data_IF_571014578437
#
_entry.id   IF_571014578437
#
_cell.length_a   1.000
_cell.length_b   1.000
_cell.length_c   1.000
_cell.angle_alpha   90.00
_cell.angle_beta   90.00
_cell.angle_gamma   90.00
#
_symmetry.space_group_name_H-M   'P 1'
#
loop_
_entity.id
_entity.type
_entity.pdbx_description
1 polymer ?
#
# COMPACT_ATOMS: atom_id res chain seq x y z
N UNK A 1 12.25 0.69 32.97
CA UNK A 1 13.29 0.50 32.30
C UNK A 1 14.57 1.71 31.37
N UNK A 2 15.47 1.89 31.43
CA UNK A 2 16.06 3.09 30.56
C UNK A 2 15.37 2.61 28.90
N UNK A 3 15.20 3.62 28.57
CA UNK A 3 15.42 3.06 26.98
C UNK A 3 16.28 3.25 26.66
N UNK A 4 16.69 1.84 25.51
CA UNK A 4 17.77 1.43 24.69
C UNK A 4 17.67 2.52 23.47
N UNK A 5 18.77 3.31 23.13
CA UNK A 5 18.89 4.40 21.77
C UNK A 5 19.89 3.33 20.58
N UNK A 6 19.29 3.21 19.64
CA UNK A 6 19.81 2.71 18.22
C UNK A 6 20.91 3.75 17.83
N UNK A 7 22.23 3.80 18.02
CA UNK A 7 22.95 4.88 17.25
C UNK A 7 22.89 4.68 15.59
N UNK A 8 22.46 3.66 15.41
CA UNK A 8 22.53 3.10 14.04
C UNK A 8 20.99 3.28 12.88
N UNK A 9 20.07 3.79 13.55
CA UNK A 9 18.50 4.14 13.23
C UNK A 9 18.76 4.92 12.04
N UNK A 10 19.03 6.25 12.63
CA UNK A 10 18.77 7.50 11.39
C UNK A 10 20.22 6.93 9.71
N UNK A 11 20.48 5.80 10.01
CA UNK A 11 21.61 5.45 8.34
C UNK A 11 20.58 4.47 8.33
N UNK A 12 20.44 3.35 9.05
CA UNK A 12 19.01 2.60 8.56
C UNK A 12 18.19 3.00 7.95
N UNK A 13 17.33 4.41 8.40
CA UNK A 13 16.40 4.63 7.71
C UNK A 13 16.31 5.58 6.54
N UNK A 14 17.94 5.48 5.92
CA UNK A 14 18.80 6.67 5.04
C UNK A 14 18.21 5.36 3.47
N UNK A 15 18.05 3.88 4.10
CA UNK A 15 18.05 3.32 2.88
C UNK A 15 16.69 3.42 2.14
N UNK A 16 15.75 3.46 3.59
CA UNK A 16 14.32 3.83 3.38
C UNK A 16 13.40 5.11 2.82
N UNK A 17 14.88 5.59 2.56
CA UNK A 17 14.45 7.06 2.19
C UNK A 17 14.00 8.58 2.99
N UNK A 18 14.64 8.25 3.96
CA UNK A 18 14.99 9.39 5.26
C UNK A 18 16.28 9.78 5.42
N UNK A 19 16.55 10.48 3.84
CA UNK A 19 17.64 10.65 3.50
C UNK A 19 18.45 11.73 4.56
N UNK A 20 17.29 12.97 4.91
CA UNK A 20 17.66 14.37 4.99
C UNK A 20 17.59 14.38 6.37
N UNK A 21 16.66 13.55 6.95
CA UNK A 21 16.45 13.56 8.79
C UNK A 21 17.27 14.15 9.72
N UNK A 22 18.74 14.11 9.57
CA UNK A 22 19.61 13.99 10.37
C UNK A 22 19.83 15.97 10.60
N UNK A 23 19.48 16.84 9.66
CA UNK A 23 19.19 18.21 8.75
C UNK A 23 18.54 18.91 9.59
N UNK A 24 17.72 18.11 10.71
CA UNK A 24 16.63 18.60 11.29
C UNK A 24 16.98 19.41 12.42
N UNK A 25 16.73 20.27 13.08
CA UNK A 25 16.76 21.19 14.36
C UNK A 25 15.53 21.27 15.30
N UNK A 26 14.45 20.56 14.95
CA UNK A 26 14.03 19.88 16.05
C UNK A 26 12.92 22.06 16.15
N UNK A 27 12.89 22.42 15.24
CA UNK A 27 11.95 23.86 15.63
C UNK A 27 10.75 23.59 16.17
N UNK A 28 10.12 22.63 15.46
CA UNK A 28 8.48 22.50 15.29
C UNK A 28 7.72 22.71 14.17
N UNK A 29 8.07 23.58 13.15
CA UNK A 29 7.26 24.29 12.32
C UNK A 29 6.82 23.23 11.11
N UNK A 30 7.52 22.05 10.82
CA UNK A 30 6.72 21.14 10.17
C UNK A 30 5.04 20.34 10.77
N UNK A 31 5.22 20.68 12.17
CA UNK A 31 3.75 20.05 12.74
C UNK A 31 3.08 21.11 13.02
N UNK A 32 3.54 22.41 12.82
CA UNK A 32 2.56 23.63 13.22
C UNK A 32 2.24 23.97 11.90
N UNK A 33 2.25 23.67 10.72
CA UNK A 33 2.47 23.73 9.26
C UNK A 33 1.14 22.54 8.98
N UNK A 34 1.31 21.44 9.58
CA UNK A 34 0.95 20.09 9.38
C UNK A 34 -1.36 20.52 9.87
N UNK A 35 -1.95 20.19 9.00
CA UNK A 35 -3.47 20.20 9.40
C UNK A 35 -4.12 18.70 10.17
N UNK A 36 -3.06 17.98 10.22
CA UNK A 36 -3.11 16.44 10.52
C UNK A 36 -2.64 16.72 12.07
N UNK A 37 -1.61 17.44 12.33
CA UNK A 37 -0.79 17.69 13.65
C UNK A 37 -1.78 17.57 14.80
N UNK A 38 -2.39 16.78 15.65
CA UNK A 38 -2.98 17.25 16.63
C UNK A 38 -2.91 16.52 17.69
N UNK A 39 -3.16 16.93 19.06
CA UNK A 39 -2.78 16.12 20.53
C UNK A 39 -3.65 15.05 20.56
N UNK A 40 -3.04 13.29 20.49
CA UNK A 40 -1.75 13.29 21.00
C UNK A 40 -0.60 12.95 19.79
N UNK A 41 -1.08 13.05 19.00
CA UNK A 41 -0.23 12.69 17.94
C UNK A 41 0.67 14.17 16.70
N UNK A 42 1.32 14.28 17.62
CA UNK A 42 1.92 15.56 16.97
C UNK A 42 3.26 15.50 15.96
N UNK A 43 2.71 15.17 14.73
CA UNK A 43 3.63 14.64 14.15
C UNK A 43 3.71 15.80 12.60
N UNK A 44 5.32 15.82 12.13
CA UNK A 44 6.15 15.20 11.85
C UNK A 44 7.06 15.19 12.85
N UNK A 45 7.13 16.05 13.73
CA UNK A 45 8.29 16.68 14.75
C UNK A 45 8.66 15.35 15.59
N UNK A 46 7.71 14.87 16.13
CA UNK A 46 7.52 13.25 17.32
C UNK A 46 8.17 12.59 16.31
N UNK A 47 8.10 12.03 15.62
CA UNK A 47 8.36 10.83 14.65
C UNK A 47 10.20 11.55 14.17
N UNK A 48 10.51 12.70 13.81
CA UNK A 48 11.84 13.08 13.38
C UNK A 48 12.35 12.76 14.82
N UNK A 49 11.91 13.46 15.81
CA UNK A 49 12.78 13.11 16.89
C UNK A 49 13.21 11.89 17.70
N UNK A 50 12.14 11.00 17.78
CA UNK A 50 12.32 9.76 17.35
C UNK A 50 13.58 9.02 17.07
N UNK A 51 14.06 9.61 15.81
CA UNK A 51 14.53 8.97 14.50
C UNK A 51 15.81 9.02 15.27
N UNK A 52 16.39 10.79 15.40
CA UNK A 52 17.44 11.55 15.58
C UNK A 52 17.88 11.01 17.32
N UNK A 53 17.23 10.41 17.91
CA UNK A 53 17.71 10.35 19.22
C UNK A 53 17.71 8.54 19.71
N UNK A 54 17.65 7.69 18.22
CA UNK A 54 17.73 6.14 18.01
C UNK A 54 16.79 5.57 18.76
N UNK A 55 15.41 6.25 19.05
CA UNK A 55 14.63 5.41 19.93
C UNK A 55 13.60 4.54 18.73
N UNK A 56 14.38 3.53 18.66
CA UNK A 56 13.49 2.59 17.60
C UNK A 56 12.15 1.93 17.85
N UNK A 57 12.01 1.45 19.30
CA UNK A 57 10.97 0.78 20.00
C UNK A 57 9.25 2.02 20.06
N UNK A 58 9.79 3.05 20.74
CA UNK A 58 8.79 3.90 20.47
C UNK A 58 8.12 4.25 19.01
N UNK A 59 9.54 4.62 18.22
CA UNK A 59 9.33 4.67 16.77
C UNK A 59 8.22 3.56 16.20
N UNK A 60 8.82 2.03 16.24
CA UNK A 60 8.10 0.93 15.76
C UNK A 60 6.56 0.92 16.08
N UNK A 61 6.36 1.32 17.20
CA UNK A 61 4.55 1.20 17.88
C UNK A 61 4.04 2.76 17.63
N UNK A 62 4.63 3.58 16.74
CA UNK A 62 4.26 5.14 16.29
C UNK A 62 2.84 4.86 15.65
N UNK A 63 2.22 5.55 15.84
CA UNK A 63 1.03 5.44 14.46
C UNK A 63 1.00 6.59 13.74
N UNK A 64 1.82 7.92 14.40
CA UNK A 64 1.85 8.89 13.48
C UNK A 64 2.16 8.90 11.99
N UNK A 65 3.45 7.95 11.70
CA UNK A 65 3.92 7.83 10.28
C UNK A 65 2.55 7.82 9.40
N UNK A 66 1.51 6.86 9.74
CA UNK A 66 0.18 6.21 9.32
C UNK A 66 -0.41 7.16 8.93
N UNK A 67 -1.03 8.33 9.92
CA UNK A 67 -1.79 9.23 9.74
C UNK A 67 -1.39 10.26 8.59
N UNK A 68 -0.33 10.41 8.14
CA UNK A 68 0.47 11.49 7.30
C UNK A 68 0.05 11.26 6.15
N UNK A 69 -0.26 11.92 5.40
CA UNK A 69 -0.91 11.81 3.87
C UNK A 69 -0.02 12.41 2.68
N UNK A 70 1.34 13.08 3.07
CA UNK A 70 2.50 12.99 1.85
C UNK A 70 1.86 14.95 1.53
N UNK A 71 1.33 15.61 2.25
CA UNK A 71 0.80 16.67 1.02
C UNK A 71 1.91 17.58 0.37
N UNK A 72 3.32 17.27 1.33
CA UNK A 72 4.70 18.09 1.23
C UNK A 72 4.38 19.50 1.70
N UNK A 73 3.77 20.21 2.67
CA UNK A 73 3.67 21.17 3.22
C UNK A 73 4.41 21.40 4.34
N UNK A 74 4.65 20.38 5.09
CA UNK A 74 5.86 20.23 6.14
C UNK A 74 7.67 20.54 5.79
N UNK A 75 7.50 19.56 4.53
CA UNK A 75 8.88 20.18 3.80
C UNK A 75 9.06 21.20 3.16
N UNK A 76 8.22 21.60 2.57
CA UNK A 76 8.01 22.66 1.64
C UNK A 76 8.30 24.55 2.86
N UNK A 77 7.97 24.06 3.99
CA UNK A 77 8.01 25.07 5.22
C UNK A 77 9.20 24.71 6.28
N UNK A 78 10.23 23.56 5.75
CA UNK A 78 11.10 23.45 6.68
C UNK A 78 12.20 24.55 6.06
N UNK A 79 12.67 25.17 6.89
CA UNK A 79 13.98 25.89 7.18
C UNK A 79 15.20 25.48 7.01
N UNK A 80 15.29 23.99 7.13
CA UNK A 80 16.58 23.28 6.91
C UNK A 80 17.08 22.48 5.83
N UNK A 81 15.64 22.39 5.52
CA UNK A 81 15.62 20.82 4.26
C UNK A 81 15.86 19.49 4.85
N UNK A 82 15.19 19.60 5.84
CA UNK A 82 15.52 18.59 6.44
C UNK A 82 13.98 17.16 6.18
N UNK A 83 13.12 17.76 4.89
CA UNK A 83 12.64 16.32 4.48
C UNK A 83 11.33 16.00 4.90
N UNK A 84 10.54 16.72 6.44
CA UNK A 84 10.02 16.01 7.05
C UNK A 84 8.87 15.41 6.54
N UNK A 85 8.25 15.42 5.66
CA UNK A 85 7.40 14.47 4.51
C UNK A 85 7.71 13.34 4.11
N UNK A 86 9.33 13.59 3.26
CA UNK A 86 10.04 12.07 2.74
C UNK A 86 10.47 11.45 3.86
N UNK A 87 10.72 11.56 4.88
CA UNK A 87 10.88 11.61 6.33
C UNK A 87 9.88 10.54 7.14
N UNK A 88 8.69 10.90 6.75
CA UNK A 88 7.66 10.36 7.08
C UNK A 88 6.94 8.95 6.45
N UNK A 89 7.57 9.16 4.80
CA UNK A 89 7.46 8.35 4.11
C UNK A 89 8.63 6.99 4.25
N UNK A 90 9.72 7.64 4.79
CA UNK A 90 10.97 6.62 5.06
C UNK A 90 10.70 6.25 6.09
N UNK A 91 9.79 6.04 7.29
CA UNK A 91 9.55 5.49 8.15
C UNK A 91 8.48 4.26 8.38
N UNK A 92 7.15 4.67 7.27
CA UNK A 92 6.39 3.72 6.96
C UNK A 92 6.88 2.58 6.13
N UNK A 93 7.78 3.05 5.08
CA UNK A 93 8.76 1.79 4.33
C UNK A 93 9.36 0.60 5.31
N UNK A 94 10.14 1.58 6.51
CA UNK A 94 10.64 0.52 7.21
C UNK A 94 9.97 -0.06 8.83
N UNK A 95 8.58 0.55 8.67
CA UNK A 95 7.33 -0.06 9.74
C UNK A 95 7.04 -1.04 8.81
N UNK A 96 6.58 -1.07 7.81
CA UNK A 96 6.21 -2.32 6.72
C UNK A 96 6.96 -2.98 7.20
N UNK A 97 8.40 -3.08 7.08
CA UNK A 97 9.64 -3.82 7.32
C UNK A 97 9.63 -4.52 8.71
N UNK A 98 9.29 -3.77 9.56
CA UNK A 98 9.17 -3.69 11.13
C UNK A 98 7.77 -5.34 11.23
N UNK A 99 6.32 -5.26 10.76
CA UNK A 99 5.58 -5.60 10.57
C UNK A 99 5.38 -6.83 10.27
N UNK A 100 6.51 -6.79 8.82
CA UNK A 100 6.72 -8.11 8.41
C UNK A 100 7.48 -9.60 8.81
N UNK A 101 6.90 -10.29 8.82
CA UNK A 101 7.67 -11.13 9.77
C UNK A 101 8.74 -11.84 8.90
N UNK A 102 8.61 -11.89 7.73
CA UNK A 102 9.22 -12.93 6.44
C UNK A 102 10.65 -12.09 6.12
N UNK A 103 10.76 -10.75 6.27
CA UNK A 103 11.58 -9.69 6.21
C UNK A 103 11.59 -9.51 4.76
N UNK A 104 10.87 -10.26 3.59
CA UNK A 104 10.68 -9.84 2.32
C UNK A 104 10.79 -7.90 2.22
N UNK A 105 9.89 -7.40 3.05
CA UNK A 105 9.75 -6.09 2.74
C UNK A 105 10.86 -5.46 2.87
N UNK A 106 11.97 -5.85 3.95
CA UNK A 106 13.27 -5.21 4.30
C UNK A 106 14.45 -5.32 2.93
N UNK A 107 13.66 -6.52 2.29
CA UNK A 107 14.68 -6.78 0.88
C UNK A 107 14.16 -5.96 0.15
N UNK A 108 12.99 -5.60 -0.32
CA UNK A 108 12.34 -4.84 -1.27
C UNK A 108 12.69 -3.37 -1.63
N UNK A 109 12.33 -2.79 -0.56
CA UNK A 109 12.58 -1.62 0.42
C UNK A 109 14.19 -1.03 0.25
N UNK A 110 15.01 -2.09 0.52
CA UNK A 110 16.16 -1.97 0.59
C UNK A 110 17.15 -1.04 -0.38
N UNK A 111 16.62 -1.85 -1.77
CA UNK A 111 17.89 -1.54 -2.61
C UNK A 111 16.67 -1.89 -4.00
N UNK A 112 16.39 -1.04 -4.81
CA UNK A 112 15.56 -0.87 -5.99
C UNK A 112 15.86 -2.40 -7.03
N UNK A 113 17.53 -1.95 -6.71
CA UNK A 113 17.70 -3.97 -7.81
C UNK A 113 17.42 -5.08 -7.28
N UNK A 114 16.95 -5.22 -5.79
CA UNK A 114 16.47 -6.05 -5.46
C UNK A 114 14.86 -6.45 -5.69
N UNK A 115 14.21 -5.38 -5.46
CA UNK A 115 13.03 -5.34 -5.66
C UNK A 115 13.07 -5.78 -6.93
N UNK A 116 13.56 -5.15 -8.09
CA UNK A 116 13.65 -5.18 -10.03
C UNK A 116 13.58 -7.27 -9.66
N UNK A 117 14.55 -7.39 -9.35
CA UNK A 117 15.00 -8.97 -9.36
C UNK A 117 13.99 -10.03 -8.61
N UNK A 118 13.22 -9.32 -7.66
CA UNK A 118 12.19 -10.27 -7.34
C UNK A 118 11.07 -10.28 -7.95
N UNK A 119 10.58 -8.95 -8.74
CA UNK A 119 9.35 -8.58 -9.79
C UNK A 119 9.91 -9.52 -10.88
N UNK A 120 11.12 -9.59 -11.33
CA UNK A 120 11.55 -10.52 -12.52
C UNK A 120 11.38 -12.26 -12.91
N UNK A 121 12.24 -12.65 -10.83
CA UNK A 121 12.16 -13.83 -10.90
C UNK A 121 10.55 -14.38 -10.36
N UNK A 122 9.97 -13.81 -10.01
CA UNK A 122 8.31 -13.62 -9.64
C UNK A 122 7.71 -13.94 -11.07
N UNK A 123 7.80 -13.12 -12.20
CA UNK A 123 7.08 -12.86 -13.60
C UNK A 123 7.63 -14.32 -14.32
N UNK A 124 8.77 -14.48 -14.66
CA UNK A 124 9.47 -15.34 -15.02
C UNK A 124 8.60 -17.14 -14.72
N UNK A 125 8.55 -17.22 -13.39
CA UNK A 125 8.07 -18.13 -12.86
C UNK A 125 6.52 -18.24 -12.80
N UNK A 126 6.05 -17.04 -13.08
CA UNK A 126 4.61 -17.35 -13.33
C UNK A 126 4.28 -17.37 -14.90
N UNK A 127 5.62 -16.96 -15.51
CA UNK A 127 5.09 -17.40 -17.33
C UNK A 127 5.26 -18.88 -17.64
N UNK A 128 6.43 -18.77 -17.39
CA UNK A 128 6.91 -20.32 -17.17
C UNK A 128 5.78 -21.49 -16.50
N UNK A 129 5.19 -21.56 -15.53
CA UNK A 129 4.11 -22.03 -14.57
C UNK A 129 3.11 -22.08 -15.58
N UNK A 130 2.51 -20.97 -16.14
CA UNK A 130 1.60 -20.53 -16.98
C UNK A 130 1.60 -21.42 -18.32
N UNK A 131 2.87 -21.26 -18.84
CA UNK A 131 2.73 -22.46 -20.11
C UNK A 131 3.27 -23.73 -19.99
N UNK A 132 4.01 -23.92 -18.60
CA UNK A 132 4.00 -25.45 -18.47
C UNK A 132 2.31 -25.88 -17.95
N UNK A 133 1.68 -25.31 -17.66
CA UNK A 133 0.21 -25.88 -16.92
C UNK A 133 -0.59 -26.00 -18.51
N UNK A 134 -0.51 -24.88 -19.20
CA UNK A 134 -1.45 -25.25 -20.65
C UNK A 134 -0.56 -25.98 -22.13
N UNK A 135 0.32 -26.45 -21.98
CA UNK A 135 1.09 -27.39 -22.50
C UNK A 135 0.80 -29.53 -22.32
N UNK A 136 1.09 -28.54 -20.84
CA UNK A 136 1.58 -30.20 -20.04
C UNK A 136 0.13 -30.99 -19.45
N UNK A 137 -0.56 -29.90 -18.70
CA UNK A 137 -1.57 -30.17 -17.38
C UNK A 137 -2.81 -30.60 -18.22
N UNK A 138 -3.53 -29.81 -19.60
CA UNK A 138 -5.04 -30.22 -20.21
C UNK A 138 -4.97 -30.20 -21.34
N UNK A 139 -3.54 -30.51 -22.11
CA UNK A 139 -3.82 -30.41 -23.96
C UNK A 139 -4.06 -29.59 -23.90
N UNK A 140 -4.46 -28.51 -23.57
CA UNK A 140 -5.12 -27.04 -24.19
C UNK A 140 -3.78 -26.41 -25.01
N UNK A 141 -4.71 -25.77 -26.41
CA UNK A 141 -3.97 -25.66 -27.23
C UNK A 141 -4.07 -23.84 -27.45
N UNK A 142 -3.29 -23.34 -27.76
CA UNK A 142 -2.62 -22.02 -27.80
C UNK A 142 -3.78 -20.95 -29.05
N UNK A 143 -4.30 -21.80 -29.88
CA UNK A 143 -5.06 -21.27 -30.35
C UNK A 143 -6.94 -21.31 -30.24
N UNK A 144 -6.68 -21.65 -29.02
CA UNK A 144 -8.42 -21.89 -28.59
C UNK A 144 -8.48 -21.06 -27.14
N UNK A 145 -8.93 -20.26 -26.67
CA UNK A 145 -8.83 -19.22 -25.56
C UNK A 145 -10.05 -19.45 -24.55
N UNK A 146 -11.28 -20.09 -25.14
CA UNK A 146 -12.49 -20.47 -24.32
C UNK A 146 -12.86 -21.54 -24.60
N UNK A 147 -13.93 -22.46 -23.71
CA UNK A 147 -14.69 -23.49 -24.38
C UNK A 147 -13.65 -24.77 -24.28
N UNK A 148 -14.31 -26.04 -24.44
CA UNK A 148 -13.22 -27.24 -24.41
C UNK A 148 -11.74 -27.27 -25.33
N UNK A 149 -11.53 -27.42 -24.84
CA UNK A 149 -9.85 -27.44 -25.21
C UNK A 149 -8.74 -26.26 -24.87
N UNK A 150 -9.64 -25.28 -24.47
CA UNK A 150 -8.44 -23.19 -23.67
C UNK A 150 -7.61 -23.58 -23.28
N UNK A 151 -6.59 -22.74 -23.30
CA UNK A 151 -5.37 -23.26 -23.33
C UNK A 151 -4.70 -23.02 -21.49
N UNK A 152 -6.01 -22.17 -21.39
CA UNK A 152 -5.80 -21.53 -19.71
C UNK A 152 -7.49 -21.78 -19.62
N UNK A 153 -7.91 -22.99 -18.99
CA UNK A 153 -9.25 -22.88 -19.10
C UNK A 153 -9.74 -21.69 -17.57
N UNK A 154 -11.16 -20.93 -17.46
CA UNK A 154 -11.58 -19.96 -16.91
C UNK A 154 -11.42 -20.25 -15.49
N UNK A 155 -11.79 -21.62 -15.02
CA UNK A 155 -12.16 -22.27 -13.59
C UNK A 155 -10.82 -22.55 -13.24
N UNK A 156 -10.00 -22.99 -14.31
CA UNK A 156 -8.25 -23.31 -13.48
C UNK A 156 -7.69 -21.99 -12.65
N UNK A 157 -7.84 -20.71 -13.79
CA UNK A 157 -7.50 -19.59 -13.18
C UNK A 157 -7.67 -18.88 -12.16
N UNK A 158 -9.45 -19.23 -11.77
CA UNK A 158 -10.25 -18.71 -10.79
C UNK A 158 -9.77 -19.43 -9.53
N UNK A 159 -9.77 -20.93 -9.47
CA UNK A 159 -8.64 -21.41 -8.64
C UNK A 159 -7.46 -20.77 -7.72
N UNK A 160 -6.65 -20.24 -9.33
CA UNK A 160 -5.37 -19.86 -8.66
C UNK A 160 -5.65 -18.32 -8.27
N UNK A 161 -6.66 -17.93 -8.53
CA UNK A 161 -6.83 -16.66 -8.09
C UNK A 161 -7.32 -16.50 -6.81
N UNK A 162 -8.86 -17.43 -6.67
CA UNK A 162 -8.86 -17.39 -5.21
C UNK A 162 -7.40 -18.08 -3.90
N UNK A 163 -7.08 -18.76 -4.54
CA UNK A 163 -5.67 -19.44 -3.72
C UNK A 163 -4.92 -18.30 -3.63
N UNK A 164 -4.32 -17.68 -4.18
CA UNK A 164 -3.45 -16.56 -4.30
C UNK A 164 -3.93 -15.43 -3.30
N UNK A 165 -5.18 -15.21 -3.71
CA UNK A 165 -6.26 -13.83 -2.69
C UNK A 165 -6.20 -14.97 -1.34
N UNK A 166 -6.25 -16.01 -0.96
CA UNK A 166 -6.39 -16.14 0.65
C UNK A 166 -5.11 -16.23 0.98
N UNK A 167 -3.95 -16.59 0.17
CA UNK A 167 -2.42 -17.02 1.07
C UNK A 167 -2.01 -15.25 0.83
N UNK A 168 -2.49 -14.45 0.40
CA UNK A 168 -2.06 -12.83 0.45
C UNK A 168 -3.15 -12.13 1.19
N UNK A 169 -4.15 -12.61 1.87
CA UNK A 169 -4.80 -12.19 2.63
C UNK A 169 -4.40 -12.67 3.85
N UNK A 170 -3.69 -13.69 4.30
CA UNK A 170 -3.41 -14.18 5.37
C UNK A 170 -2.16 -13.58 5.62
N UNK A 171 -1.44 -13.85 4.64
CA UNK A 171 0.19 -13.05 5.47
C UNK A 171 0.10 -11.32 5.53
N UNK A 172 -1.07 -10.66 5.02
CA UNK A 172 -1.10 -9.22 5.60
C UNK A 172 -2.04 -9.17 6.42
N UNK A 173 -2.80 -10.26 6.72
CA UNK A 173 -3.47 -10.29 8.03
C UNK A 173 -2.58 -10.55 9.35
N UNK A 174 -1.26 -11.54 8.85
CA UNK A 174 -0.76 -11.89 10.40
C UNK A 174 0.61 -10.05 10.25
N UNK A 175 0.73 -10.07 9.10
CA UNK A 175 1.31 -8.45 9.86
C UNK A 175 0.54 -7.42 10.06
N UNK A 176 -0.85 -7.10 9.57
CA UNK A 176 -1.56 -6.68 10.89
C UNK A 176 -1.68 -6.90 12.18
N UNK A 177 -2.05 -8.14 12.25
CA UNK A 177 -1.79 -8.52 14.51
C UNK A 177 -0.21 -8.22 14.40
N UNK A 178 0.49 -8.41 14.00
CA UNK A 178 2.24 -7.73 14.08
C UNK A 178 1.76 -6.20 14.72
N UNK A 179 1.25 -5.46 13.44
CA UNK A 179 1.17 -4.00 13.89
C UNK A 179 0.39 -3.48 14.98
N UNK A 180 -1.08 -4.20 15.26
CA UNK A 180 -1.73 -4.28 16.17
C UNK A 180 -0.95 -4.51 17.82
N UNK A 181 -0.20 -5.66 17.67
CA UNK A 181 0.60 -6.00 18.61
C UNK A 181 1.77 -4.89 19.39
N UNK A 182 2.39 -4.19 18.09
CA UNK A 182 3.35 -3.41 18.37
C UNK A 182 3.17 -2.07 19.05
N UNK A 183 1.54 -1.55 18.52
CA UNK A 183 0.80 -0.62 18.81
C UNK A 183 0.05 -0.06 19.41
N UNK A 184 -1.13 -1.59 19.79
CA UNK A 184 -1.82 -1.10 20.82
C UNK A 184 -1.28 -1.71 22.18
N UNK A 185 0.01 -2.71 22.18
CA UNK A 185 0.12 -3.55 22.99
C UNK A 185 1.69 -2.99 23.43
N UNK A 186 2.30 -2.34 23.26
CA UNK A 186 3.80 -1.51 23.35
C UNK A 186 4.00 -1.10 24.42
N UNK A 187 5.28 -1.10 25.05
CA UNK A 187 5.81 -0.46 26.44
C UNK A 187 5.08 0.93 26.78
N UNK A 188 3.71 1.56 25.89
CA UNK A 188 3.71 3.03 25.95
C UNK A 188 1.92 3.02 25.43
N UNK A 189 1.48 2.12 25.30
CA UNK A 189 0.13 2.28 24.33
C UNK A 189 -0.95 2.26 25.66
N UNK A 190 -1.81 3.05 25.18
CA UNK A 190 -2.86 2.76 26.40
C UNK A 190 -4.05 1.66 26.09
N UNK A 191 -4.23 1.38 27.54
CA UNK A 191 -5.25 0.03 27.38
C UNK A 191 -6.23 0.49 26.81
N UNK A 192 -7.25 -0.18 26.04
CA UNK A 192 -8.57 -0.13 25.20
C UNK A 192 -9.23 -1.31 25.55
N UNK A 193 -10.42 -1.11 26.21
CA UNK A 193 -11.23 -1.93 26.58
C UNK A 193 -11.98 -2.61 25.00
N UNK A 194 -12.21 -3.68 25.65
CA UNK A 194 -12.45 -4.70 24.25
C UNK A 194 -13.96 -3.99 23.54
N UNK A 195 -14.67 -3.69 24.56
CA UNK A 195 -15.95 -2.66 24.32
C UNK A 195 -15.48 -1.45 23.31
N UNK A 196 -14.97 -0.81 23.36
CA UNK A 196 -14.30 0.65 22.95
C UNK A 196 -14.20 0.06 21.36
N UNK A 197 -13.50 -1.42 21.35
CA UNK A 197 -12.81 -1.80 19.43
C UNK A 197 -14.28 -2.10 19.07
N UNK A 198 -15.32 -2.59 19.47
CA UNK A 198 -17.09 -3.06 19.02
C UNK A 198 -17.27 -1.97 18.79
N UNK A 199 -17.29 -0.85 19.58
CA UNK A 199 -18.28 0.57 19.28
C UNK A 199 -17.96 1.39 18.20
N UNK A 200 -16.75 1.42 17.89
CA UNK A 200 -15.79 1.99 16.81
C UNK A 200 -15.76 1.30 15.30
N UNK A 201 -15.94 0.00 15.53
CA UNK A 201 -15.78 -0.72 14.37
C UNK A 201 -15.69 -0.47 12.83
N UNK A 202 -17.27 0.86 12.93
CA UNK A 202 -17.61 1.03 11.77
C UNK A 202 -16.75 2.14 10.92
N UNK A 203 -15.82 2.84 12.00
CA UNK A 203 -14.77 3.52 11.42
C UNK A 203 -13.62 3.10 10.60
N UNK A 204 -13.61 1.84 10.45
CA UNK A 204 -13.02 0.91 9.72
C UNK A 204 -12.98 1.10 7.98
N UNK A 205 -14.41 0.79 7.52
CA UNK A 205 -15.17 0.74 6.59
C UNK A 205 -15.02 2.14 6.06
N UNK A 206 -15.71 2.79 6.96
CA UNK A 206 -15.89 4.65 6.76
C UNK A 206 -14.25 5.06 6.36
N UNK A 207 -13.39 4.82 6.99
CA UNK A 207 -11.66 5.82 6.34
C UNK A 207 -11.44 4.64 5.28
N UNK A 208 -11.67 3.49 5.15
CA UNK A 208 -10.92 3.12 3.59
C UNK A 208 -11.55 3.17 2.86
N UNK A 209 -13.41 3.44 2.67
CA UNK A 209 -13.64 4.01 1.27
C UNK A 209 -13.72 5.37 1.07
N UNK A 210 -13.85 6.10 2.05
CA UNK A 210 -14.47 7.77 1.84
C UNK A 210 -13.01 8.69 2.09
N UNK A 211 -11.81 7.61 2.68
CA UNK A 211 -10.47 8.39 3.02
C UNK A 211 -10.61 9.83 3.08
N UNK A 212 -11.85 9.70 4.07
CA UNK A 212 -11.96 11.49 4.78
C UNK A 212 -11.19 11.83 5.70
N UNK A 213 -10.14 11.32 6.07
CA UNK A 213 -8.87 12.01 6.97
C UNK A 213 -8.31 12.63 5.27
N UNK A 214 -7.90 12.21 4.44
CA UNK A 214 -7.00 12.47 3.63
C UNK A 214 -7.78 13.50 2.81
N UNK A 215 -9.06 13.88 2.55
CA UNK A 215 -10.02 14.95 1.97
C UNK A 215 -9.58 16.84 2.90
N UNK A 216 -8.98 16.40 4.09
CA UNK A 216 -8.66 17.40 5.22
C UNK A 216 -7.14 18.80 4.76
N UNK A 217 -6.58 17.88 3.56
CA UNK A 217 -5.47 18.72 3.26
C UNK A 217 -5.94 19.38 2.11
N UNK A 218 -5.46 20.61 1.62
CA UNK A 218 -5.41 21.76 1.53
C UNK A 218 -5.66 21.82 0.01
N UNK A 219 -5.12 20.52 -0.56
CA UNK A 219 -4.66 20.41 -2.35
C UNK A 219 -6.13 19.16 -2.01
N UNK A 220 -7.25 18.68 -2.76
CA UNK A 220 -7.92 17.78 -2.63
C UNK A 220 -7.34 16.55 -4.21
N UNK A 221 -6.82 17.60 -4.83
CA UNK A 221 -6.35 16.72 -6.04
C UNK A 221 -5.78 15.34 -6.47
N UNK A 222 -4.94 14.98 -4.95
CA UNK A 222 -4.06 13.64 -4.69
C UNK A 222 -5.40 12.92 -4.13
N UNK A 223 -6.25 13.48 -3.23
CA UNK A 223 -7.49 12.17 -2.84
C UNK A 223 -8.45 12.13 -3.94
N UNK A 224 -9.04 12.97 -4.94
CA UNK A 224 -9.50 12.59 -5.77
C UNK A 224 -9.15 11.52 -6.80
N UNK A 225 -7.69 12.04 -7.16
CA UNK A 225 -6.81 10.65 -8.02
C UNK A 225 -6.91 9.35 -7.17
N UNK A 226 -6.53 9.34 -6.04
CA UNK A 226 -6.43 8.13 -4.67
C UNK A 226 -7.74 7.65 -4.93
N UNK A 227 -8.83 8.37 -4.81
CA UNK A 227 -10.72 7.30 -4.96
C UNK A 227 -11.00 6.60 -6.35
N UNK A 228 -10.55 7.43 -7.35
CA UNK A 228 -10.52 7.33 -8.23
C UNK A 228 -9.71 5.68 -8.64
N UNK A 229 -8.55 5.88 -8.24
CA UNK A 229 -7.79 4.61 -8.41
C UNK A 229 -8.04 4.10 -7.44
N UNK A 230 -8.28 4.06 -6.18
CA UNK A 230 -8.87 3.03 -5.89
C UNK A 230 -9.87 2.40 -5.89
N UNK A 231 -11.01 3.00 -6.48
CA UNK A 231 -12.07 2.33 -6.69
C UNK A 231 -11.97 1.73 -8.28
N UNK A 232 -11.55 2.21 -9.08
CA UNK A 232 -10.89 1.29 -10.36
C UNK A 232 -10.39 -0.14 -10.00
N UNK A 233 -9.48 -0.37 -9.00
CA UNK A 233 -8.83 -1.13 -8.40
C UNK A 233 -9.58 -2.16 -7.90
N UNK A 234 -10.56 -1.86 -6.93
CA UNK A 234 -11.56 -2.74 -6.21
C UNK A 234 -12.81 -3.37 -7.14
N UNK A 235 -13.25 -2.80 -8.23
CA UNK A 235 -14.13 -2.78 -8.94
C UNK A 235 -13.38 -3.82 -9.69
N UNK A 236 -12.27 -3.70 -10.49
CA UNK A 236 -11.69 -4.50 -11.00
C UNK A 236 -11.16 -5.91 -10.66
N UNK A 237 -10.83 -5.96 -8.99
CA UNK A 237 -10.53 -7.35 -8.26
C UNK A 237 -12.38 -7.83 -8.15
N UNK A 238 -13.58 -7.22 -7.88
CA UNK A 238 -14.82 -7.56 -7.83
C UNK A 238 -14.77 -8.20 -9.27
N UNK A 239 -14.65 -7.97 -10.35
CA UNK A 239 -14.97 -8.75 -11.40
C UNK A 239 -14.20 -10.01 -11.55
N UNK A 240 -12.46 -9.63 -11.17
CA UNK A 240 -11.86 -11.20 -11.47
C UNK A 240 -12.16 -12.11 -10.30
N UNK A 241 -12.44 -11.52 -9.21
CA UNK A 241 -12.76 -12.64 -7.98
C UNK A 241 -14.42 -13.08 -8.25
N UNK A 242 -15.06 -12.71 -8.67
CA UNK A 242 -16.97 -12.95 -9.08
C UNK A 242 -17.11 -13.13 -10.15
N UNK A 243 -16.90 -12.51 -10.95
CA UNK A 243 -17.37 -12.41 -12.27
C UNK A 243 -16.27 -13.00 -13.56
N UNK A 244 -15.00 -13.44 -13.43
CA UNK A 244 -13.81 -13.88 -14.17
C UNK A 244 -15.03 -14.60 -15.48
N UNK A 245 -15.94 -15.57 -15.30
CA UNK A 245 -16.22 -16.25 -16.52
C UNK A 245 -17.05 -15.17 -17.64
N UNK A 246 -17.80 -14.27 -16.77
CA UNK A 246 -18.33 -13.55 -17.36
C UNK A 246 -17.59 -12.28 -18.43
N UNK A 247 -16.74 -12.00 -17.91
CA UNK A 247 -15.68 -11.64 -18.17
C UNK A 247 -14.38 -12.25 -19.85
N UNK A 248 -14.74 -13.42 -19.73
CA UNK A 248 -13.72 -14.34 -20.28
C UNK A 248 -14.31 -14.54 -21.28
N UNK A 249 -15.80 -15.09 -21.32
CA UNK A 249 -16.75 -16.47 -21.73
C UNK A 249 -17.44 -15.66 -22.64
N UNK A 250 -17.30 -16.54 -24.15
CA UNK A 250 -18.44 -16.52 -25.29
C UNK A 250 -18.46 -15.11 -26.07
N UNK A 251 -18.95 -15.47 -27.00
CA UNK A 251 -19.17 -14.11 -28.21
C UNK A 251 -20.34 -13.64 -27.49
N UNK A 252 -20.97 -13.66 -26.38
CA UNK A 252 -21.86 -12.77 -26.06
C UNK A 252 -21.35 -11.92 -24.99
N UNK A 253 -21.59 -10.65 -25.06
CA UNK A 253 -20.50 -9.60 -24.55
C UNK A 253 -22.14 -9.02 -22.97
N UNK A 254 -21.46 -9.89 -22.06
CA UNK A 254 -22.13 -9.40 -20.81
C UNK A 254 -21.41 -7.82 -20.28
N UNK A 255 -22.82 -6.97 -21.14
CA UNK A 255 -22.88 -5.73 -21.01
C UNK A 255 -22.29 -4.63 -19.95
N UNK A 256 -22.94 -5.20 -17.97
CA UNK A 256 -22.53 -4.96 -17.64
C UNK A 256 -20.79 -5.17 -17.36
N UNK A 257 -20.22 -6.78 -17.03
CA UNK A 257 -18.97 -6.58 -16.98
C UNK A 257 -17.69 -5.75 -17.37
N UNK A 258 -18.15 -6.09 -18.99
CA UNK A 258 -17.20 -5.30 -19.76
C UNK A 258 -17.14 -4.07 -19.43
N UNK A 259 -18.50 -3.16 -19.25
CA UNK A 259 -18.70 -1.86 -19.49
C UNK A 259 -17.32 -1.55 -17.95
N UNK A 260 -18.17 -1.75 -16.90
CA UNK A 260 -16.84 -1.87 -15.90
C UNK A 260 -16.07 -2.39 -15.62
N UNK A 261 -15.47 -3.15 -16.30
CA UNK A 261 -14.07 -3.84 -16.64
C UNK A 261 -13.19 -2.70 -17.47
N UNK A 262 -13.55 -1.90 -18.27
CA UNK A 262 -12.65 -0.69 -18.94
C UNK A 262 -13.16 0.66 -18.78
N UNK A 263 -14.39 0.79 -17.81
CA UNK A 263 -13.96 2.23 -16.43
C UNK A 263 -12.99 1.85 -15.72
N UNK A 264 -12.93 0.95 -15.11
CA UNK A 264 -11.74 0.70 -14.27
C UNK A 264 -10.42 0.82 -14.89
N UNK A 265 -10.41 0.02 -15.94
CA UNK A 265 -9.18 -0.20 -16.85
C UNK A 265 -8.85 1.39 -17.05
N UNK A 266 -9.42 2.38 -17.73
CA UNK A 266 -9.13 3.71 -18.09
C UNK A 266 -9.14 4.34 -16.52
N UNK A 267 -9.98 4.00 -15.97
CA UNK A 267 -9.26 5.11 -14.30
C UNK A 267 -7.77 4.95 -13.76
N UNK A 268 -7.26 3.16 -14.01
CA UNK A 268 -6.01 2.90 -13.57
C UNK A 268 -5.18 3.59 -14.72
N UNK A 269 -5.44 4.04 -15.61
CA UNK A 269 -4.38 4.38 -16.85
C UNK A 269 -4.22 5.43 -16.50
N UNK A 270 -5.35 6.25 -16.47
CA UNK A 270 -5.52 7.69 -16.38
C UNK A 270 -4.71 7.99 -14.76
N UNK A 271 -5.29 7.59 -13.72
CA UNK A 271 -4.70 7.78 -12.70
C UNK A 271 -3.36 7.51 -12.46
N UNK A 272 -2.49 6.48 -13.04
CA UNK A 272 -0.99 6.22 -13.22
C UNK A 272 -0.37 6.82 -14.23
N UNK A 273 -0.94 7.64 -15.08
CA UNK A 273 -0.59 8.39 -16.08
C UNK A 273 -0.21 10.01 -15.08
N UNK A 274 -1.44 9.82 -14.69
CA UNK A 274 -1.41 11.18 -13.51
C UNK A 274 -0.55 11.17 -12.83
N UNK A 275 -0.23 10.11 -11.73
CA UNK A 275 0.77 10.11 -11.34
C UNK A 275 2.30 10.32 -11.65
N UNK A 276 2.83 9.70 -12.71
CA UNK A 276 4.20 9.41 -13.15
C UNK A 276 3.79 10.87 -13.86
N UNK A 277 3.26 11.17 -14.51
CA UNK A 277 3.33 13.07 -14.77
C UNK A 277 3.96 14.05 -14.15
N UNK A 278 3.24 13.49 -12.55
CA UNK A 278 3.63 14.95 -11.63
C UNK A 278 4.74 14.53 -11.36
N UNK A 279 5.31 13.58 -11.14
CA UNK A 279 6.59 12.82 -10.49
C UNK A 279 8.07 13.58 -11.42
N UNK A 280 7.74 13.18 -13.04
CA UNK A 280 8.45 13.70 -13.83
C UNK A 280 8.84 15.20 -13.62
N UNK A 281 7.34 15.36 -13.54
CA UNK A 281 7.28 17.62 -13.53
C UNK A 281 7.41 18.11 -12.59
N UNK A 282 7.42 17.56 -11.37
CA UNK A 282 7.95 18.07 -9.83
C UNK A 282 6.97 19.28 -9.31
N UNK A 283 6.00 19.58 -10.16
CA UNK A 283 5.14 20.79 -9.72
C UNK A 283 4.58 20.80 -9.07
N UNK A 284 4.37 20.05 -7.75
CA UNK A 284 3.32 19.76 -6.91
C UNK A 284 4.71 19.45 -5.70
N UNK A 285 4.36 19.99 -4.77
CA UNK A 285 4.97 19.19 -2.96
C UNK A 285 5.01 17.77 -2.94
N UNK A 286 4.26 17.36 -3.07
CA UNK A 286 4.03 15.88 -3.38
C UNK A 286 4.10 15.13 -4.37
N UNK A 287 4.70 15.92 -5.11
CA UNK A 287 5.32 15.17 -6.65
C UNK A 287 6.84 14.92 -6.09
N UNK A 288 7.20 15.85 -5.38
CA UNK A 288 9.33 16.16 -5.60
C UNK A 288 9.94 15.68 -5.42
N UNK A 289 9.36 14.28 -4.08
CA UNK A 289 10.45 13.28 -3.88
C UNK A 289 9.40 11.80 -4.56
N UNK A 290 10.24 11.26 -4.70
CA UNK A 290 9.88 9.21 -5.31
C UNK A 290 11.06 8.56 -4.47
N UNK A 291 10.67 7.48 -4.07
CA UNK A 291 11.53 6.29 -3.92
C UNK A 291 11.33 5.29 -5.24
N UNK A 292 12.45 4.43 -5.25
CA UNK A 292 12.71 3.71 -6.17
C UNK A 292 11.37 2.80 -6.62
N UNK A 293 10.45 1.99 -5.16
CA UNK A 293 9.06 1.49 -5.24
C UNK A 293 8.65 2.05 -5.62
N UNK A 294 8.37 3.71 -5.14
CA UNK A 294 7.14 4.06 -6.08
C UNK A 294 7.17 4.19 -7.41
N UNK A 295 8.29 3.75 -8.25
CA UNK A 295 8.44 3.96 -9.63
C UNK A 295 8.23 2.52 -10.49
N UNK A 296 8.36 1.14 -9.39
CA UNK A 296 8.47 0.42 -9.97
C UNK A 296 6.77 -0.29 -9.67
N UNK A 297 5.84 0.10 -8.44
CA UNK A 297 4.47 -0.27 -8.21
C UNK A 297 3.73 0.52 -9.20
N UNK A 298 3.82 2.02 -9.48
CA UNK A 298 3.49 2.72 -10.61
C UNK A 298 3.69 2.23 -12.37
N UNK A 299 4.91 1.86 -12.72
CA UNK A 299 5.19 1.09 -13.85
C UNK A 299 4.36 -0.44 -13.63
N UNK A 300 4.73 -1.13 -12.78
CA UNK A 300 3.67 -2.53 -12.78
C UNK A 300 2.32 -1.85 -13.15
N UNK A 301 1.62 -1.24 -12.23
CA UNK A 301 0.01 -0.73 -12.26
C UNK A 301 -0.22 -0.74 -13.91
N UNK A 302 0.21 0.02 -14.45
CA UNK A 302 0.42 0.98 -15.74
C UNK A 302 0.17 0.10 -16.96
N UNK A 303 1.29 -1.06 -16.85
CA UNK A 303 1.85 -2.41 -17.42
C UNK A 303 0.51 -3.60 -17.60
N UNK A 304 0.05 -3.71 -16.15
CA UNK A 304 -0.78 -4.87 -15.97
C UNK A 304 -2.49 -4.04 -16.50
N UNK A 305 -2.44 -2.99 -16.23
CA UNK A 305 -4.14 -1.99 -16.59
C UNK A 305 -3.96 -2.02 -18.31
N UNK A 306 -2.81 -1.59 -19.03
CA UNK A 306 -2.61 -1.54 -20.70
C UNK A 306 -2.74 -3.29 -21.22
N UNK A 307 -1.97 -4.21 -20.54
CA UNK A 307 -2.05 -5.30 -21.25
C UNK A 307 -3.49 -6.21 -21.11
N UNK A 308 -3.92 -5.76 -19.93
CA UNK A 308 -5.28 -6.10 -19.82
C UNK A 308 -6.29 -5.62 -21.17
N UNK A 309 -6.11 -4.44 -20.93
CA UNK A 309 -7.43 -3.77 -22.32
C UNK A 309 -6.46 -4.32 -23.74
N UNK A 310 -5.77 -4.58 -23.71
CA UNK A 310 -4.88 -5.59 -25.19
C UNK A 310 -5.72 -7.10 -24.93
N UNK A 311 -5.29 -7.80 -24.05
CA UNK A 311 -5.42 -9.01 -24.25
C UNK A 311 -7.48 -9.13 -24.84
N UNK A 312 -7.87 -7.94 -23.77
CA UNK A 312 -9.05 -8.32 -24.46
C UNK A 312 -10.10 -7.88 -25.76
N UNK A 313 -8.85 -6.84 -25.96
CA UNK A 313 -9.14 -6.94 -27.59
C UNK A 313 -9.08 -7.87 -28.33
N UNK A 314 -7.77 -8.28 -28.36
CA UNK A 314 -7.43 -8.99 -29.22
C UNK A 314 -8.18 -10.62 -29.45
N UNK A 315 -8.66 -11.15 -28.35
CA UNK A 315 -9.64 -11.96 -27.95
C UNK A 315 -11.33 -11.20 -28.64
N UNK A 316 -11.99 -10.34 -28.59
CA UNK A 316 -12.84 -9.68 -29.38
C UNK A 316 -12.38 -9.62 -30.60
N UNK A 317 -11.54 -9.30 -30.86
CA UNK A 317 -10.94 -9.69 -32.45
C UNK A 317 -10.64 -10.72 -33.32
N UNK A 318 -10.99 -11.96 -31.93
CA UNK A 318 -10.99 -13.17 -32.55
C UNK A 318 -9.66 -13.48 -33.51
N UNK A 319 -8.27 -13.28 -32.72
CA UNK A 319 -7.14 -13.84 -32.17
C UNK A 319 -6.57 -14.52 -31.43
N UNK A 320 -7.22 -15.18 -31.08
CA UNK A 320 -6.90 -16.41 -29.92
C UNK A 320 -5.16 -16.46 -29.39
N UNK A 321 -4.75 -17.01 -30.44
CA UNK A 321 -3.35 -17.14 -30.32
C UNK A 321 -2.80 -15.93 -29.27
N UNK A 322 -2.88 -14.58 -29.93
CA UNK A 322 -2.72 -13.73 -29.54
C UNK A 322 -2.70 -13.19 -28.27
N UNK A 323 -4.18 -13.26 -27.96
CA UNK A 323 -5.16 -13.04 -26.80
C UNK A 323 -4.06 -13.92 -25.45
N UNK A 324 -3.64 -15.21 -25.58
CA UNK A 324 -3.35 -16.28 -24.55
C UNK A 324 -2.15 -16.01 -24.12
N UNK A 325 -1.39 -15.58 -25.34
CA UNK A 325 -0.05 -14.99 -25.36
C UNK A 325 0.23 -13.71 -24.56
N UNK A 326 -0.90 -12.79 -24.75
CA UNK A 326 -0.81 -11.30 -24.42
C UNK A 326 -1.77 -11.81 -22.30
N UNK A 327 -2.48 -12.69 -22.25
CA UNK A 327 -2.67 -12.96 -21.11
C UNK A 327 -1.52 -13.44 -20.20
N UNK A 328 -0.79 -14.56 -20.49
CA UNK A 328 0.34 -14.72 -19.82
C UNK A 328 1.34 -13.53 -19.49
N UNK A 329 1.60 -12.59 -20.85
CA UNK A 329 2.34 -11.64 -20.59
C UNK A 329 1.53 -10.60 -19.30
N UNK A 330 0.32 -10.80 -19.10
CA UNK A 330 -0.49 -10.22 -18.43
C UNK A 330 -0.45 -10.52 -17.25
N UNK A 331 -0.58 -12.00 -16.66
CA UNK A 331 -0.36 -12.81 -15.47
C UNK A 331 1.20 -12.68 -14.68
N UNK A 332 1.87 -12.71 -15.71
CA UNK A 332 3.44 -12.52 -15.41
C UNK A 332 3.65 -10.82 -14.79
N UNK A 333 2.59 -9.94 -14.84
CA UNK A 333 3.00 -8.64 -14.42
C UNK A 333 1.76 -8.56 -13.37
N UNK A 334 0.97 -9.00 -13.62
CA UNK A 334 -0.14 -9.05 -12.47
C UNK A 334 0.13 -9.52 -10.85
N UNK A 335 0.94 -10.86 -11.28
CA UNK A 335 1.66 -12.10 -9.94
C UNK A 335 2.36 -11.73 -9.18
N UNK A 336 3.23 -10.82 -9.57
CA UNK A 336 4.50 -9.79 -8.95
C UNK A 336 4.06 -8.96 -8.25
N UNK A 337 3.25 -8.00 -9.00
CA UNK A 337 2.35 -6.96 -8.37
C UNK A 337 1.86 -7.32 -7.11
N UNK A 338 0.98 -8.27 -7.21
CA UNK A 338 -0.05 -8.76 -6.23
C UNK A 338 0.93 -9.16 -4.85
N UNK A 339 1.70 -10.37 -5.29
CA UNK A 339 2.66 -11.23 -4.42
C UNK A 339 3.62 -10.70 -3.71
N UNK A 340 4.06 -9.62 -4.30
CA UNK A 340 4.99 -8.31 -3.65
C UNK A 340 4.96 -7.18 -2.67
N UNK A 341 3.68 -6.24 -3.30
CA UNK A 341 3.28 -5.34 -3.20
C UNK A 341 2.28 -5.25 -2.21
N UNK A 342 1.29 -6.34 -2.54
CA UNK A 342 -0.04 -6.34 -1.42
C UNK A 342 0.42 -7.00 0.26
N UNK A 343 1.25 -7.68 0.40
CA UNK A 343 1.93 -7.89 1.73
C UNK A 343 3.20 -7.23 2.31
N UNK A 344 4.00 -6.89 1.38
CA UNK A 344 5.36 -6.41 1.66
C UNK A 344 5.90 -5.39 1.42
N UNK A 345 4.79 -4.09 0.33
CA UNK A 345 5.46 -3.20 -0.04
C UNK A 345 4.60 -2.26 -0.37
N UNK A 346 4.31 -1.52 -1.23
CA UNK A 346 3.40 -0.27 -1.36
C UNK A 346 1.91 -0.40 -1.16
N UNK A 347 0.98 -1.57 -1.61
CA UNK A 347 -0.28 -2.01 -1.38
C UNK A 347 -0.70 -1.84 0.05
N UNK A 348 0.40 -2.36 0.81
CA UNK A 348 0.33 -3.19 2.24
C UNK A 348 -0.06 -1.72 3.09
N UNK A 349 -0.27 -0.37 2.73
CA UNK A 349 -1.00 0.89 3.20
C UNK A 349 -2.60 0.60 2.94
N UNK A 350 -2.83 0.27 2.29
CA UNK A 350 -4.27 -0.21 2.04
C UNK A 350 -4.87 -0.90 3.56
N UNK A 351 -4.57 -1.56 4.01
CA UNK A 351 -5.06 -1.88 5.46
C UNK A 351 -4.25 -1.76 6.61
N UNK A 352 -2.65 -1.04 6.35
CA UNK A 352 -2.13 -0.35 7.49
C UNK A 352 -3.00 1.16 7.95
N UNK A 353 -3.31 1.93 7.24
CA UNK A 353 -3.58 3.49 6.93
C UNK A 353 -5.01 2.93 7.78
N UNK A 354 -6.15 2.62 7.36
CA UNK A 354 -7.63 2.52 7.85
C UNK A 354 -7.17 1.91 9.42
N UNK A 355 -6.04 0.74 9.80
CA UNK A 355 -6.35 0.53 11.04
C UNK A 355 -5.37 1.14 12.04
N UNK A 356 -4.72 1.93 11.58
CA UNK A 356 -3.44 2.84 12.34
C UNK A 356 -4.18 4.10 12.53
N UNK A 357 -5.42 5.02 11.75
CA UNK A 357 -6.87 5.65 12.12
C UNK A 357 -7.38 4.86 13.12
N UNK A 358 -7.70 4.06 12.74
CA UNK A 358 -8.74 3.23 13.88
C UNK A 358 -8.05 2.88 15.30
N UNK A 359 -7.29 2.57 15.21
CA UNK A 359 -6.41 2.61 16.58
C UNK A 359 -6.22 3.58 17.09
N UNK A 360 -5.81 4.79 16.49
CA UNK A 360 -5.39 6.18 17.48
C UNK A 360 -6.94 6.62 17.78
N UNK A 361 -8.19 6.32 17.43
CA UNK A 361 -9.28 6.92 17.30
C UNK A 361 -9.45 6.18 18.90
N UNK A 362 -9.11 4.49 18.82
CA UNK A 362 -9.38 3.90 20.11
C UNK A 362 -8.78 4.81 21.10
N UNK A 363 -7.38 4.70 21.05
CA UNK A 363 -6.30 5.02 22.23
C UNK A 363 -7.16 6.86 22.30
N UNK A 364 -7.37 7.40 21.54
CA UNK A 364 -8.00 8.78 22.21
C UNK A 364 -9.21 8.83 22.59
N UNK A 365 -10.09 7.51 22.31
CA UNK A 365 -11.51 7.70 22.63
C UNK A 365 -11.32 6.82 24.79
N UNK A 366 -10.39 6.14 24.98
CA UNK A 366 -9.87 5.37 26.00
C UNK A 366 -9.08 6.93 26.45
N UNK A 367 -8.23 7.53 26.39
CA UNK A 367 -7.92 8.39 27.06
C UNK A 367 -9.22 9.32 27.54
N UNK A 368 -9.74 9.52 26.93
CA UNK A 368 -11.01 10.59 26.97
C UNK A 368 -12.06 9.70 28.23
N UNK A 369 -11.57 8.65 28.80
CA UNK A 369 -12.53 7.68 29.68
C UNK A 369 -11.33 7.80 30.65
N UNK A 370 -10.24 8.26 31.01
CA UNK A 370 -9.46 8.97 31.93
C UNK A 370 -8.22 8.15 31.82
N UNK A 371 -8.47 6.73 31.07
CA UNK A 371 -7.46 5.22 30.96
C UNK A 371 -6.31 6.11 30.15
N UNK A 372 -5.39 6.21 31.31
CA UNK A 372 -3.55 6.45 31.18
C UNK A 372 -2.75 5.37 30.54
N UNK A 373 -1.63 5.62 29.44
CA UNK A 373 -0.64 4.61 29.50
C UNK A 373 0.10 4.16 30.70
N UNK A 374 0.28 3.05 30.60
CA UNK A 374 1.49 3.08 32.27
C UNK A 374 2.26 2.72 32.30
N UNK A 375 3.12 3.59 33.46
CA UNK A 375 4.38 3.80 33.55
C UNK A 375 4.80 5.46 33.71
N UNK A 376 6.33 5.42 33.85
CA UNK A 376 6.48 7.20 34.16
C UNK A 376 6.09 8.18 33.39
N UNK A 377 5.74 8.13 32.17
CA UNK A 377 5.09 8.68 31.16
C UNK A 377 3.80 9.21 31.22
N UNK A 378 3.25 8.83 32.61
CA UNK A 378 1.87 9.36 32.97
C UNK A 378 2.29 10.63 33.68
N UNK A 379 3.21 10.87 34.14
CA UNK A 379 3.95 11.74 35.29
C UNK A 379 4.52 13.21 34.16
N UNK A 380 4.88 12.79 33.13
CA UNK A 380 5.42 13.83 32.32
C UNK A 380 4.48 14.69 30.95
N UNK A 381 3.06 14.47 31.17
CA UNK A 381 2.00 15.60 30.76
C UNK A 381 1.31 15.95 31.89
N UNK A 382 2.01 17.25 32.60
CA UNK A 382 0.81 17.78 32.91
C UNK A 382 0.63 18.57 31.68
N UNK A 383 -0.67 18.66 31.24
CA UNK A 383 -1.61 19.67 30.27
C UNK A 383 -0.91 20.87 31.28
N UNK A 384 -0.32 22.02 30.39
CA UNK A 384 -0.69 23.21 30.83
C UNK A 384 -0.86 24.25 29.30
#
# INVERSE_FOLDING_TARGET
>A
MAVRANPDLIDELQHFGAKDAIKCYQCGNCSAACSHSEDPYVFPRKSMRYLQMGLEKPLRSALDPWLCYYCGKCSEQCPRGAEPGETMMGVRRWLTSQYDFTGISRLLYRSWGSELAAIIVVALLTGAGFLSFGLLGGGGNLAVYDGPGAFLPPHAIHVFDWTMGALLGLLLSINCLRMWQFTMHGEHAVPVPFSLYVRHLLLLPLHFFTQKRFRHCEDKTPWTNHLILMFSYLTMLTLIMVFLKEMQSGPKVNWYAHSFGYLSAIGLVATSIFAIRGRLKKDAAYHRHSHESDWMFLGLLLFVSITGIIQHVLHRAGLPMAANITYIVHLMGVVPMLALEVPFSKWSHLAYRPLAIYFAQLQQAAQAQGIRPPGRLAKLNPVA
#
